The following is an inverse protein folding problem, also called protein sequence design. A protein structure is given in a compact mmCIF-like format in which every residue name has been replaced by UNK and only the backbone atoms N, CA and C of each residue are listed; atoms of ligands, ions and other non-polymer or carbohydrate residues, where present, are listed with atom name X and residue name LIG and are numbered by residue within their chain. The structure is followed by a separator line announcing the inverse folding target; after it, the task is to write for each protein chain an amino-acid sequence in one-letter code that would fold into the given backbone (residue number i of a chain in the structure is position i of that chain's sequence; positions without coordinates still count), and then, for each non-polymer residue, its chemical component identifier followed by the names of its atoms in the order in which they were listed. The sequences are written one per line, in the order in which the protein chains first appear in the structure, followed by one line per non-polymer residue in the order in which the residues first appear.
data_IF_379363886318
#
_entry.id   IF_379363886318
#
_cell.length_a   1.000
_cell.length_b   1.000
_cell.length_c   1.000
_cell.angle_alpha   90.00
_cell.angle_beta   90.00
_cell.angle_gamma   90.00
#
_symmetry.space_group_name_H-M   'P 1'
#
loop_
_entity.id
_entity.type
_entity.pdbx_description
1 polymer ?
#
# COMPACT_ATOMS: atom_id res chain seq x y z
N UNK A 1 6.43 0.37 -7.88
CA UNK A 1 6.48 2.07 -7.93
C UNK A 1 6.43 2.11 -8.84
N UNK A 2 6.40 3.34 -10.04
CA UNK A 2 6.73 3.93 -11.09
C UNK A 2 8.19 4.28 -10.59
N UNK A 3 9.34 3.97 -11.75
CA UNK A 3 10.60 3.84 -11.67
C UNK A 3 10.76 5.26 -12.49
N UNK A 4 9.87 5.75 -12.91
CA UNK A 4 9.92 7.01 -13.66
C UNK A 4 9.20 7.83 -13.34
N UNK A 5 10.14 9.23 -12.58
CA UNK A 5 9.38 10.08 -11.54
C UNK A 5 8.35 11.09 -12.39
N UNK A 6 8.10 11.06 -13.26
CA UNK A 6 6.93 11.46 -14.52
C UNK A 6 5.68 11.17 -13.72
N UNK A 7 5.58 9.88 -13.73
CA UNK A 7 4.81 8.67 -13.39
C UNK A 7 4.56 8.94 -11.54
N UNK A 8 5.49 8.95 -10.91
CA UNK A 8 5.67 8.82 -9.68
C UNK A 8 4.79 10.12 -8.95
N UNK A 9 5.18 11.20 -9.72
CA UNK A 9 4.68 13.05 -9.50
C UNK A 9 3.37 12.77 -8.77
N UNK A 10 2.64 12.47 -10.16
CA UNK A 10 1.12 11.84 -10.42
C UNK A 10 0.67 11.01 -9.24
N UNK A 11 1.24 10.31 -9.03
CA UNK A 11 0.90 9.77 -7.33
C UNK A 11 0.88 9.88 -5.82
N UNK A 12 1.39 11.08 -6.39
CA UNK A 12 1.53 12.18 -5.03
C UNK A 12 0.30 12.20 -4.09
N UNK A 13 0.17 11.94 -2.98
CA UNK A 13 -1.30 12.97 -2.46
C UNK A 13 -0.44 14.19 -1.44
N UNK A 14 -1.58 15.00 -1.25
CA UNK A 14 -0.81 16.48 -0.70
C UNK A 14 -1.72 16.28 0.92
N UNK A 15 -0.87 16.93 1.57
CA UNK A 15 -1.47 17.10 2.85
C UNK A 15 -3.28 17.47 2.87
N UNK A 16 -3.57 18.79 2.03
CA UNK A 16 -4.41 19.28 1.93
C UNK A 16 -5.99 18.55 1.36
N UNK A 17 -5.29 17.62 0.52
CA UNK A 17 -6.26 16.45 -0.10
C UNK A 17 -6.42 15.69 0.91
N UNK A 18 -5.34 14.80 1.76
CA UNK A 18 -6.04 14.14 2.38
C UNK A 18 -6.45 14.73 4.20
N UNK A 19 -6.18 16.26 4.03
CA UNK A 19 -6.73 16.46 5.09
C UNK A 19 -8.23 16.68 4.68
N UNK A 20 -8.80 16.96 3.68
CA UNK A 20 -10.53 17.46 3.11
C UNK A 20 -11.16 15.83 3.30
N UNK A 21 -10.38 14.86 2.41
CA UNK A 21 -10.77 13.23 2.61
C UNK A 21 -11.37 12.68 4.32
N UNK A 22 -10.16 12.52 5.17
CA UNK A 22 -10.80 12.69 6.44
C UNK A 22 -11.88 13.37 7.11
N UNK A 23 -12.14 14.42 6.86
CA UNK A 23 -13.01 15.96 7.06
C UNK A 23 -14.35 15.40 6.98
N UNK A 24 -14.23 14.36 5.49
CA UNK A 24 -15.54 14.04 4.99
C UNK A 24 -15.68 12.76 5.43
N UNK A 25 -14.73 12.08 5.36
CA UNK A 25 -15.62 11.07 6.44
C UNK A 25 -15.66 10.92 7.89
N UNK A 26 -15.18 12.05 8.53
CA UNK A 26 -15.02 12.30 9.84
C UNK A 26 -16.82 12.99 9.87
N UNK A 27 -17.35 13.96 9.16
CA UNK A 27 -18.49 14.41 8.71
C UNK A 27 -19.72 13.49 8.53
N UNK A 28 -19.54 12.27 7.86
CA UNK A 28 -20.06 11.70 7.68
C UNK A 28 -20.61 10.51 9.03
N UNK A 29 -20.04 10.07 9.73
CA UNK A 29 -20.09 9.44 11.02
C UNK A 29 -20.19 10.21 12.03
N UNK A 30 -20.23 11.27 12.50
CA UNK A 30 -21.47 12.58 13.07
C UNK A 30 -22.35 12.78 12.87
N UNK A 31 -23.22 12.35 12.86
CA UNK A 31 -24.94 12.94 12.29
C UNK A 31 -24.67 14.52 12.87
N UNK A 32 -24.15 15.18 12.89
CA UNK A 32 -24.56 17.09 12.83
C UNK A 32 -24.72 17.39 11.66
N UNK A 33 -25.72 17.41 11.41
CA UNK A 33 -26.58 18.36 10.72
C UNK A 33 -26.14 19.59 10.39
N UNK A 34 -25.02 20.06 9.97
CA UNK A 34 -24.16 21.00 9.39
C UNK A 34 -24.87 21.60 8.07
N UNK A 35 -26.53 22.65 7.84
CA UNK A 35 -26.68 22.98 6.78
C UNK A 35 -25.68 23.78 6.27
N UNK A 36 -25.55 23.09 5.00
CA UNK A 36 -24.73 23.82 4.05
C UNK A 36 -25.06 22.95 2.68
N UNK A 37 -25.69 23.57 1.62
CA UNK A 37 -26.47 23.15 0.60
C UNK A 37 -25.90 22.45 -0.20
N UNK A 38 -27.12 20.92 -0.03
CA UNK A 38 -27.57 20.37 -1.38
C UNK A 38 -26.59 19.78 -2.34
N UNK A 39 -25.16 19.54 -1.97
CA UNK A 39 -24.71 18.71 -2.93
C UNK A 39 -23.57 17.51 -1.69
N UNK A 40 -23.52 18.17 -0.41
CA UNK A 40 -22.50 17.84 0.65
C UNK A 40 -22.80 16.18 0.82
N UNK A 41 -24.23 16.18 1.07
CA UNK A 41 -24.95 15.17 1.72
C UNK A 41 -24.58 13.20 0.73
N UNK A 42 -24.51 13.67 -0.51
CA UNK A 42 -24.65 12.34 -1.06
C UNK A 42 -22.88 11.76 -0.95
N UNK A 43 -22.08 12.67 -1.10
CA UNK A 43 -20.77 12.29 -0.78
C UNK A 43 -20.10 11.85 0.71
N UNK A 44 -20.96 12.46 1.29
CA UNK A 44 -20.77 12.43 2.85
C UNK A 44 -21.25 11.07 2.82
N UNK A 45 -22.41 10.46 2.32
CA UNK A 45 -23.21 9.07 2.64
C UNK A 45 -21.95 7.87 1.73
N UNK A 46 -21.07 8.54 0.47
CA UNK A 46 -20.28 7.52 0.09
C UNK A 46 -19.03 6.50 0.41
N UNK A 47 -18.40 8.22 1.35
CA UNK A 47 -17.22 7.84 1.75
C UNK A 47 -17.26 7.58 2.98
N UNK A 48 -17.25 6.46 3.31
CA UNK A 48 -16.34 5.96 4.74
C UNK A 48 -15.43 5.81 4.81
N UNK A 49 -15.07 5.91 6.33
CA UNK A 49 -13.46 5.67 6.62
C UNK A 49 -12.12 4.17 5.60
N UNK A 50 -13.58 3.07 5.88
CA UNK A 50 -12.79 1.99 4.72
C UNK A 50 -12.57 1.75 3.52
N UNK A 51 -13.20 3.27 3.06
CA UNK A 51 -12.86 3.73 1.55
C UNK A 51 -11.76 4.53 1.48
N UNK A 52 -11.96 5.68 1.98
CA UNK A 52 -10.72 6.75 2.44
C UNK A 52 -9.12 5.63 2.46
N UNK A 53 -9.16 4.73 3.86
CA UNK A 53 -8.15 3.80 3.70
C UNK A 53 -8.00 2.63 2.01
N UNK A 54 -8.38 2.75 1.82
CA UNK A 54 -8.51 1.69 0.75
C UNK A 54 -7.78 2.94 -0.61
N UNK A 55 -8.11 3.79 -0.78
CA UNK A 55 -7.96 5.44 -1.76
C UNK A 55 -6.51 5.49 -1.31
N UNK A 56 -6.10 5.29 -0.14
CA UNK A 56 -5.05 6.31 0.55
C UNK A 56 -3.75 5.03 -0.03
N UNK A 57 -4.45 4.17 0.34
CA UNK A 57 -3.23 2.61 0.08
C UNK A 57 -2.75 3.30 -1.34
N UNK A 58 -1.33 2.35 -1.28
CA UNK A 58 -0.05 2.96 -2.24
C UNK A 58 -0.36 4.56 -3.06
N UNK A 59 -0.85 5.20 -2.51
CA UNK A 59 -0.21 6.53 -2.82
C UNK A 59 1.38 7.06 -2.33
N UNK A 60 1.86 8.22 -3.07
CA UNK A 60 3.27 8.43 -3.06
C UNK A 60 3.02 9.79 -1.73
N UNK A 61 3.86 9.96 -1.06
CA UNK A 61 3.48 11.22 0.40
C UNK A 61 4.86 11.81 0.41
N UNK A 62 5.24 12.96 -0.02
CA UNK A 62 6.36 13.44 0.69
C UNK A 62 5.95 13.67 2.41
N UNK A 63 6.98 13.21 2.76
CA UNK A 63 6.65 13.52 5.00
C UNK A 63 7.46 14.13 5.14
N UNK A 64 7.82 15.29 6.15
CA UNK A 64 8.94 15.84 6.92
C UNK A 64 9.25 14.75 7.92
N UNK A 65 10.05 14.15 8.17
CA UNK A 65 10.83 13.09 9.00
C UNK A 65 11.22 13.99 10.67
N UNK A 66 10.31 13.48 11.30
CA UNK A 66 10.50 14.39 13.15
C UNK A 66 11.51 13.52 13.36
N UNK A 67 12.34 14.78 14.25
CA UNK A 67 14.14 14.83 14.57
C UNK A 67 14.13 13.26 15.66
N UNK A 68 13.28 12.83 16.23
CA UNK A 68 13.65 11.56 16.95
C UNK A 68 13.56 10.75 15.59
N UNK A 69 13.33 10.27 14.52
CA UNK A 69 13.32 9.56 13.44
C UNK A 69 14.21 10.08 12.42
N UNK A 70 14.99 11.38 12.42
CA UNK A 70 16.09 11.28 11.62
C UNK A 70 17.41 11.09 11.56
N UNK A 71 17.48 10.11 12.79
CA UNK A 71 18.93 9.41 12.93
C UNK A 71 18.88 8.55 12.03
N UNK A 72 17.64 7.31 12.17
CA UNK A 72 17.29 6.04 11.53
C UNK A 72 16.87 6.60 9.84
N UNK A 73 15.77 7.46 9.50
CA UNK A 73 15.47 7.31 8.40
C UNK A 73 15.86 8.39 7.51
N UNK A 74 16.87 9.30 7.63
CA UNK A 74 17.70 10.31 7.15
C UNK A 74 19.41 10.31 7.32
N UNK A 75 19.96 9.92 8.22
CA UNK A 75 20.79 9.72 8.76
C UNK A 75 21.43 8.43 8.13
N UNK A 76 20.84 7.30 8.58
CA UNK A 76 21.04 6.07 8.88
C UNK A 76 20.76 5.37 7.40
N UNK A 77 20.66 6.28 6.16
CA UNK A 77 20.26 5.57 4.70
C UNK A 77 21.57 6.22 3.83
N UNK A 78 22.08 5.03 3.14
CA UNK A 78 23.67 4.78 2.32
C UNK A 78 23.19 5.63 1.30
N UNK A 79 21.65 5.77 0.85
CA UNK A 79 21.01 6.47 -0.48
C UNK A 79 21.43 8.30 -0.12
N UNK A 80 20.71 8.59 0.49
CA UNK A 80 20.27 10.03 1.01
C UNK A 80 22.19 10.44 1.05
N UNK A 81 22.81 10.21 2.39
CA UNK A 81 24.27 10.24 2.31
C UNK A 81 25.08 10.26 1.08
N UNK A 82 24.97 9.34 0.42
CA UNK A 82 25.57 9.58 -1.37
C UNK A 82 24.79 10.64 -1.69
N UNK A 83 23.66 10.16 -2.08
CA UNK A 83 23.15 11.99 -2.54
C UNK A 83 23.62 13.50 -2.05
N UNK A 84 23.72 13.32 -1.06
CA UNK A 84 24.43 14.56 -0.11
C UNK A 84 25.69 15.00 -0.25
N UNK A 85 26.62 14.04 -0.72
CA UNK A 85 28.19 14.22 -0.77
C UNK A 85 28.56 14.33 -2.56
N UNK A 86 27.53 13.96 -3.50
CA UNK A 86 27.44 14.27 -4.68
C UNK A 86 26.95 16.14 -4.81
N UNK A 87 26.06 16.62 -3.96
CA UNK A 87 25.82 17.61 -4.26
C UNK A 87 25.70 18.22 -3.25
N UNK A 88 27.49 18.85 -2.97
CA UNK A 88 27.70 19.35 -2.04
C UNK A 88 27.48 21.32 -1.95
N UNK A 89 26.33 21.69 -2.46
CA UNK A 89 25.96 23.08 -2.19
C UNK A 89 24.43 23.82 -2.45
N UNK A 90 23.91 22.51 -1.48
CA UNK A 90 22.72 22.97 -1.56
C UNK A 90 22.03 22.57 0.06
N UNK A 91 23.08 22.59 1.03
CA UNK A 91 23.06 22.55 2.75
C UNK A 91 21.55 23.10 3.51
N UNK A 92 21.04 23.58 3.43
CA UNK A 92 19.87 24.18 3.68
C UNK A 92 18.38 23.72 4.15
N UNK A 93 17.80 23.10 2.88
CA UNK A 93 16.22 22.73 2.63
C UNK A 93 16.17 21.42 2.44
N UNK A 94 16.65 20.56 1.93
CA UNK A 94 16.67 18.98 1.78
C UNK A 94 16.81 18.10 2.42
N UNK A 95 17.30 18.53 3.64
CA UNK A 95 17.53 17.26 4.81
C UNK A 95 16.55 16.48 5.93
N UNK A 96 15.50 16.79 5.04
CA UNK A 96 14.36 17.01 6.31
C UNK A 96 12.91 16.36 5.50
N UNK A 97 13.24 15.96 4.23
CA UNK A 97 11.90 15.36 3.58
C UNK A 97 12.61 14.14 2.59
N UNK A 98 11.43 13.17 3.06
CA UNK A 98 11.85 11.84 2.46
C UNK A 98 10.07 11.84 1.79
N UNK A 99 10.50 10.90 0.76
CA UNK A 99 9.18 9.98 0.23
C UNK A 99 9.06 8.90 0.31
N UNK A 100 7.50 8.03 0.48
CA UNK A 100 7.30 7.04 0.91
C UNK A 100 6.13 6.97 0.57
N UNK A 101 5.96 5.37 0.58
CA UNK A 101 4.61 4.72 -0.29
C UNK A 101 4.05 4.64 0.99
N UNK A 102 2.46 5.12 0.82
CA UNK A 102 1.36 4.64 1.92
C UNK A 102 1.10 2.95 1.95
N UNK A 103 1.53 2.05 3.03
CA UNK A 103 0.86 0.88 3.02
C UNK A 103 -0.54 1.09 4.03
N UNK A 104 -1.04 1.98 5.05
CA UNK A 104 -1.71 1.32 5.70
C UNK A 104 -2.15 3.21 6.56
N UNK A 105 -3.73 3.29 7.47
CA UNK A 105 -3.89 4.44 7.58
C UNK A 105 -4.64 4.18 8.96
N UNK A 106 -3.93 4.23 10.13
CA UNK A 106 -4.37 3.69 11.58
C UNK A 106 -4.60 5.16 12.12
N UNK A 107 -6.13 4.94 13.26
CA UNK A 107 -6.16 5.88 14.05
C UNK A 107 -5.40 5.77 15.36
N UNK A 108 -4.80 6.98 15.60
CA UNK A 108 -4.06 7.20 17.16
C UNK A 108 -4.70 6.53 18.73
N UNK A 109 -4.72 5.55 19.04
CA UNK A 109 -5.29 5.76 19.99
C UNK A 109 -4.80 6.84 21.36
N UNK A 110 -6.02 7.01 21.54
CA UNK A 110 -6.43 8.42 22.42
C UNK A 110 -5.56 7.57 24.39
N UNK A 111 -4.48 8.00 24.49
CA UNK A 111 -4.53 7.45 26.55
C UNK A 111 -5.93 8.70 26.98
N UNK A 112 -6.20 7.35 27.67
CA UNK A 112 -7.57 7.77 28.40
C UNK A 112 -7.71 9.39 28.72
N UNK A 113 -8.39 9.97 28.22
CA UNK A 113 -9.13 11.16 29.13
C UNK A 113 -8.70 11.63 30.58
N UNK A 114 -7.65 11.79 31.16
CA UNK A 114 -7.13 11.98 32.21
C UNK A 114 -5.81 12.94 32.22
N UNK A 115 -6.12 13.88 31.87
CA UNK A 115 -4.67 14.74 32.04
C UNK A 115 -5.36 16.12 30.70
N UNK A 116 -5.08 17.25 31.62
CA UNK A 116 -5.43 18.74 31.30
C UNK A 116 -5.01 18.61 29.39
N UNK A 117 -5.66 19.15 28.65
CA UNK A 117 -5.91 19.40 27.59
C UNK A 117 -4.96 21.27 27.76
N UNK A 118 -3.90 21.30 27.85
CA UNK A 118 -3.53 22.72 27.56
C UNK A 118 -3.37 22.81 26.18
N UNK A 119 -5.23 23.85 25.73
CA UNK A 119 -5.16 24.02 24.54
C UNK A 119 -4.56 25.15 23.77
N UNK A 120 -3.74 24.75 22.97
CA UNK A 120 -3.28 25.48 22.30
C UNK A 120 -4.19 25.68 20.79
N UNK A 121 -4.15 26.47 20.62
CA UNK A 121 -4.92 26.95 19.74
C UNK A 121 -4.73 26.42 18.10
N UNK A 122 -4.57 25.21 17.69
CA UNK A 122 -4.16 24.41 16.94
C UNK A 122 -5.83 24.84 15.55
N UNK A 123 -5.73 25.08 14.98
CA UNK A 123 -6.73 25.40 13.46
C UNK A 123 -7.63 23.72 13.58
N UNK A 124 -8.82 24.00 13.83
CA UNK A 124 -9.85 22.51 13.24
C UNK A 124 -8.98 21.83 12.67
N UNK A 125 -8.48 22.17 11.28
CA UNK A 125 -7.74 20.79 10.47
C UNK A 125 -6.50 20.50 11.05
N UNK A 126 -5.92 21.17 11.88
CA UNK A 126 -4.49 20.57 12.53
C UNK A 126 -5.35 19.59 13.37
N UNK A 127 -6.02 19.35 14.06
CA UNK A 127 -6.80 18.30 14.69
C UNK A 127 -7.34 17.23 14.13
N UNK A 128 -7.83 17.54 13.15
CA UNK A 128 -8.23 15.83 12.74
C UNK A 128 -6.91 15.03 11.99
N UNK A 129 -5.75 15.80 11.29
CA UNK A 129 -4.75 15.16 10.92
C UNK A 129 -3.94 14.19 12.24
N UNK A 130 -3.81 15.47 13.46
CA UNK A 130 -3.30 15.08 14.27
C UNK A 130 -3.72 13.04 14.76
N UNK A 131 -5.25 13.17 14.83
CA UNK A 131 -5.90 12.14 15.01
C UNK A 131 -5.41 10.29 14.38
N UNK A 132 -4.78 10.71 13.05
CA UNK A 132 -4.27 9.56 12.22
C UNK A 132 -3.07 9.37 11.91
N UNK A 133 -2.26 8.12 11.92
CA UNK A 133 -0.76 7.34 11.52
C UNK A 133 -1.37 7.05 10.63
N UNK A 134 -0.17 7.28 9.96
CA UNK A 134 0.29 6.93 8.09
C UNK A 134 1.37 6.01 8.25
N UNK A 135 0.97 4.43 7.97
CA UNK A 135 2.32 3.43 8.22
C UNK A 135 3.06 3.60 6.20
N UNK A 136 4.19 4.17 6.36
CA UNK A 136 4.63 4.69 5.18
C UNK A 136 5.78 3.75 5.08
N UNK A 137 6.18 3.10 4.13
CA UNK A 137 7.03 2.32 3.33
C UNK A 137 8.13 3.33 2.95
N UNK A 138 9.35 3.68 3.38
CA UNK A 138 10.40 4.04 2.63
C UNK A 138 11.55 3.20 1.75
N UNK A 139 11.32 2.04 1.39
CA UNK A 139 11.37 1.15 0.71
C UNK A 139 12.20 0.27 1.35
N UNK A 140 13.55 0.71 2.37
CA UNK A 140 14.60 -0.26 3.76
C UNK A 140 13.88 -0.32 4.99
N UNK A 141 12.57 0.94 5.22
CA UNK A 141 12.26 0.17 6.54
C UNK A 141 10.34 0.97 6.36
N UNK A 142 9.82 0.57 7.12
CA UNK A 142 8.34 0.61 7.29
C UNK A 142 8.17 1.54 8.30
N UNK A 143 7.87 2.66 8.45
CA UNK A 143 7.26 3.42 10.05
C UNK A 143 6.31 4.15 9.79
N UNK A 144 5.92 4.47 11.31
CA UNK A 144 4.27 4.81 11.64
C UNK A 144 4.25 5.89 11.50
N UNK A 145 4.22 7.25 11.03
CA UNK A 145 4.43 8.90 11.07
C UNK A 145 2.75 9.31 11.07
N UNK A 146 2.51 10.25 12.26
CA UNK A 146 1.24 11.41 12.03
C UNK A 146 1.50 11.85 10.64
N UNK A 147 -0.30 11.98 10.22
CA UNK A 147 -0.39 12.12 8.68
C UNK A 147 -0.11 13.86 8.92
N UNK A 148 0.12 14.76 9.90
CA UNK A 148 0.59 15.98 10.24
C UNK A 148 1.53 16.10 9.53
N UNK A 149 2.59 15.20 9.23
CA UNK A 149 3.93 15.43 8.91
C UNK A 149 4.08 15.61 7.17
N UNK A 150 2.36 14.97 6.56
CA UNK A 150 2.58 15.25 5.43
C UNK A 150 2.67 16.39 4.71
N UNK A 151 3.67 16.70 3.72
CA UNK A 151 4.06 17.90 3.09
C UNK A 151 3.26 18.23 1.35
N UNK A 152 2.75 19.46 1.15
CA UNK A 152 1.93 20.17 0.30
C UNK A 152 2.57 20.30 -0.96
N UNK A 153 4.33 20.65 -0.57
CA UNK A 153 4.95 21.05 -1.86
C UNK A 153 4.85 19.60 -2.37
N UNK A 154 5.28 19.47 -4.21
CA UNK A 154 5.56 18.29 -4.50
C UNK A 154 7.23 17.95 -4.28
N UNK A 155 7.48 16.17 -4.24
CA UNK A 155 8.29 15.71 -4.23
C UNK A 155 9.67 16.09 -5.43
N UNK A 156 11.10 15.96 -5.08
CA UNK A 156 11.93 16.35 -6.44
C UNK A 156 12.18 14.76 -6.84
N UNK A 157 12.67 14.89 -8.18
CA UNK A 157 13.35 13.82 -8.84
C UNK A 157 14.51 13.15 -8.12
N UNK A 158 15.45 13.64 -6.92
CA UNK A 158 16.44 13.46 -6.27
C UNK A 158 15.59 12.57 -4.76
N UNK A 159 14.68 13.36 -4.37
CA UNK A 159 14.11 12.43 -3.29
C UNK A 159 13.44 10.96 -3.64
N UNK A 160 12.95 10.90 -4.88
CA UNK A 160 12.38 9.71 -5.53
C UNK A 160 13.28 8.91 -6.14
N UNK A 161 14.72 9.51 -6.67
CA UNK A 161 15.21 8.66 -7.08
C UNK A 161 16.28 7.98 -5.75
N UNK A 162 16.36 8.77 -4.46
CA UNK A 162 16.54 8.31 -3.27
C UNK A 162 15.49 6.70 -3.15
N UNK A 163 14.39 7.50 -3.17
CA UNK A 163 13.34 6.29 -2.60
C UNK A 163 13.22 4.89 -3.14
N UNK A 164 13.54 5.16 -4.49
CA UNK A 164 13.88 3.95 -6.01
C UNK A 164 14.91 3.20 -5.51
N UNK A 165 16.08 3.64 -5.51
CA UNK A 165 17.26 2.88 -4.88
C UNK A 165 17.17 2.18 -3.48
N UNK A 166 16.53 3.14 -2.76
CA UNK A 166 16.38 2.34 -1.37
C UNK A 166 15.50 1.01 -1.60
N UNK A 167 14.23 1.01 -2.56
CA UNK A 167 13.70 0.20 -2.31
C UNK A 167 14.29 -1.55 -3.47
N UNK A 168 15.18 -0.95 -4.19
CA UNK A 168 15.58 -1.84 -4.72
C UNK A 168 16.90 -2.64 -4.29
N UNK A 169 17.36 -1.73 -3.01
CA UNK A 169 18.63 -2.11 -2.08
C UNK A 169 18.16 -3.17 -1.53
N UNK A 170 16.99 -3.40 -1.12
CA UNK A 170 16.07 -4.50 -0.42
C UNK A 170 15.55 -5.77 -1.04
N UNK A 171 15.28 -5.62 -1.80
CA UNK A 171 14.95 -6.62 -3.23
C UNK A 171 16.08 -7.88 -3.21
N UNK A 172 17.25 -7.62 -2.81
CA UNK A 172 18.44 -8.52 -2.82
C UNK A 172 18.17 -9.88 -1.61
N UNK A 173 17.63 -9.25 -0.64
CA UNK A 173 17.83 -9.91 0.54
C UNK A 173 16.41 -10.56 1.18
N UNK A 174 15.01 -10.01 0.66
CA UNK A 174 13.83 -10.81 1.42
C UNK A 174 12.60 -10.93 0.71
N UNK A 175 11.64 -11.63 0.73
CA UNK A 175 10.59 -11.69 -0.29
C UNK A 175 9.33 -11.06 0.15
N UNK A 176 9.49 -10.13 1.30
CA UNK A 176 8.94 -8.75 1.69
C UNK A 176 8.96 -7.47 0.52
N UNK A 177 10.34 -7.69 -0.35
CA UNK A 177 10.38 -6.86 -1.66
C UNK A 177 9.84 -6.57 -2.23
N UNK A 178 9.08 -7.60 -2.77
CA UNK A 178 7.67 -7.49 -4.36
C UNK A 178 6.85 -6.62 -3.52
N UNK A 179 6.41 -6.53 -2.83
CA UNK A 179 5.16 -5.25 -2.45
C UNK A 179 5.91 -3.83 -2.85
N UNK A 180 6.74 -3.35 -2.65
CA UNK A 180 7.38 -2.28 -3.01
C UNK A 180 7.66 -1.65 -4.11
N UNK A 181 7.30 -1.82 -5.08
CA UNK A 181 7.28 -2.38 -7.11
C UNK A 181 6.14 -2.60 -7.35
N UNK A 182 4.74 -1.61 -7.05
CA UNK A 182 3.70 -1.88 -7.80
C UNK A 182 3.49 -1.80 -9.26
N UNK A 183 2.93 -2.67 -10.15
CA UNK A 183 2.97 -2.87 -11.47
C UNK A 183 2.82 -1.63 -12.30
N UNK A 184 2.57 -1.42 -13.67
CA UNK A 184 2.34 -0.53 -14.52
C UNK A 184 0.93 -0.21 -14.60
N UNK A 185 0.01 -1.33 -14.34
CA UNK A 185 -1.52 -1.15 -14.02
C UNK A 185 -1.80 -0.67 -12.94
N UNK A 186 -1.21 -0.98 -11.61
CA UNK A 186 -1.77 -0.39 -10.17
C UNK A 186 -1.47 0.87 -10.48
N UNK A 187 -0.03 2.18 -10.72
CA UNK A 187 0.03 3.06 -11.01
C UNK A 187 -0.47 3.79 -11.78
N UNK A 188 -1.26 2.87 -12.68
CA UNK A 188 -2.63 3.83 -13.43
C UNK A 188 -3.69 3.81 -13.13
N UNK A 189 -4.56 2.54 -11.82
CA UNK A 189 -5.31 2.83 -11.27
C UNK A 189 -4.72 4.04 -10.01
N UNK A 190 -4.25 4.26 -9.27
CA UNK A 190 -3.66 5.25 -8.38
C UNK A 190 -3.25 6.74 -8.46
N UNK A 191 -3.01 6.85 -10.29
CA UNK A 191 -3.37 8.05 -11.11
C UNK A 191 -4.54 8.60 -10.81
N UNK A 192 -5.76 7.79 -11.86
CA UNK A 192 -6.55 7.54 -12.11
C UNK A 192 -7.97 8.24 -10.55
N UNK A 193 -7.19 7.53 -9.50
CA UNK A 193 -7.30 7.68 -7.80
C UNK A 193 -7.55 9.56 -7.80
N UNK A 194 -6.09 9.30 -8.03
CA UNK A 194 -5.35 10.45 -6.95
C UNK A 194 -6.03 12.18 -8.23
N UNK A 195 -6.29 11.33 -9.54
CA UNK A 195 -6.84 12.84 -10.28
C UNK A 195 -8.29 13.03 -9.75
N UNK A 196 -9.11 12.20 -9.91
CA UNK A 196 -10.37 12.01 -9.10
C UNK A 196 -10.45 12.26 -7.78
N UNK A 197 -9.99 12.45 -7.10
CA UNK A 197 -9.53 12.77 -5.70
C UNK A 197 -9.31 14.29 -5.70
N UNK A 198 -8.28 14.98 -6.67
CA UNK A 198 -8.18 15.89 -6.71
C UNK A 198 -9.53 16.85 -7.36
N UNK A 199 -10.53 16.62 -8.26
CA UNK A 199 -11.30 17.25 -8.78
C UNK A 199 -12.14 16.85 -8.03
N UNK A 200 -12.42 16.16 -7.03
CA UNK A 200 -13.77 16.03 -5.93
C UNK A 200 -13.49 17.21 -4.51
N UNK A 201 -11.80 16.88 -4.34
CA UNK A 201 -11.54 17.93 -3.51
C UNK A 201 -11.77 19.78 -4.10
N UNK A 202 -11.32 19.77 -5.13
CA UNK A 202 -11.81 21.24 -5.86
C UNK A 202 -13.18 21.17 -5.61
N UNK A 203 -14.03 20.57 -6.49
CA UNK A 203 -15.44 20.58 -5.99
C UNK A 203 -16.09 20.96 -4.41
N UNK A 204 -15.38 20.40 -3.69
CA UNK A 204 -16.03 20.16 -2.40
C UNK A 204 -15.49 21.78 -1.73
N UNK A 205 -13.94 21.86 -2.01
CA UNK A 205 -13.85 23.56 -2.01
C UNK A 205 -14.69 24.49 -2.50
N UNK A 206 -14.85 24.34 -3.85
CA UNK A 206 -15.59 25.21 -4.34
C UNK A 206 -17.21 25.38 -4.07
N UNK A 207 -17.81 24.43 -3.43
CA UNK A 207 -19.31 24.09 -2.89
C UNK A 207 -19.12 25.08 -1.40
N UNK A 208 -18.04 25.10 -0.45
CA UNK A 208 -17.80 25.72 0.65
C UNK A 208 -17.56 27.31 0.20
N UNK A 209 -17.64 27.92 -1.13
CA UNK A 209 -17.69 29.14 -1.45
C UNK A 209 -15.89 29.93 -1.48
N UNK A 210 -14.81 28.50 -1.63
CA UNK A 210 -13.56 29.08 -1.93
C UNK A 210 -13.02 29.22 -0.20
N UNK A 211 -13.81 29.56 1.16
CA UNK A 211 -13.84 30.14 2.50
C UNK A 211 -12.34 28.87 2.96
N UNK A 212 -12.45 27.78 2.76
CA UNK A 212 -11.70 26.41 3.10
C UNK A 212 -10.60 26.86 3.21
N UNK A 213 -9.95 27.29 1.38
CA UNK A 213 -8.37 27.06 0.88
C UNK A 213 -7.52 28.53 1.51
N UNK A 214 -8.18 29.57 2.23
CA UNK A 214 -7.72 30.92 2.72
C UNK A 214 -6.99 30.78 4.13
N UNK A 215 -7.54 29.39 4.88
CA UNK A 215 -7.37 28.96 6.71
C UNK A 215 -6.14 28.47 6.71
N UNK A 216 -5.08 27.95 4.88
CA UNK A 216 -4.37 26.83 5.65
C UNK A 216 -3.05 27.52 4.71
N UNK A 217 -3.05 28.38 4.30
CA UNK A 217 -2.30 29.15 3.39
C UNK A 217 -1.47 30.70 3.92
N UNK A 218 -1.31 29.63 5.19
CA UNK A 218 -0.18 30.26 5.94
C UNK A 218 1.68 30.13 5.43
N UNK A 219 2.32 31.10 5.11
CA UNK A 219 3.32 31.50 4.82
C UNK A 219 4.15 31.23 3.56
N UNK A 220 3.66 31.44 2.10
CA UNK A 220 5.11 32.20 1.18
C UNK A 220 4.65 33.51 0.68
N UNK A 221 5.43 34.49 0.87
CA UNK A 221 5.12 35.74 0.46
C UNK A 221 5.10 36.35 -0.97
N UNK A 222 4.01 36.76 -1.66
CA UNK A 222 4.76 37.54 -2.78
C UNK A 222 4.15 38.92 -2.15
N UNK A 223 4.86 39.73 -2.30
CA UNK A 223 4.39 41.10 -2.03
C UNK A 223 4.06 41.99 -3.43
N UNK A 224 2.86 42.37 -3.61
CA UNK A 224 2.66 43.47 -4.17
C UNK A 224 1.87 44.78 -3.84
N UNK A 225 2.22 45.98 -4.35
CA UNK A 225 2.29 47.01 -3.50
C UNK A 225 1.05 47.86 -2.90
N UNK A 226 1.30 48.26 -1.62
CA UNK A 226 0.35 48.91 -0.71
C UNK A 226 0.39 50.27 -1.31
N UNK A 227 -0.59 50.79 -2.36
CA UNK A 227 -0.85 52.36 -1.87
C UNK A 227 -1.79 52.65 -1.10
N UNK A 228 -1.77 53.91 0.00
CA UNK A 228 -1.97 54.45 1.12
C UNK A 228 -2.79 55.95 0.51
N UNK A 229 -3.88 56.07 0.44
CA UNK A 229 -4.38 57.23 1.39
C UNK A 229 -5.85 57.18 1.74
N UNK A 230 -6.09 56.65 3.51
CA UNK A 230 -5.38 57.75 4.27
C UNK A 230 -7.62 58.90 3.83
N UNK A 231 -9.17 58.63 5.09
CA UNK A 231 -8.89 58.98 6.00
C UNK A 231 -10.26 60.10 5.75
N UNK A 232 -10.53 60.16 6.67
CA UNK A 232 -11.76 61.25 7.31
C UNK A 232 -12.78 61.28 6.97
N UNK A 233 -14.21 61.79 7.42
CA UNK A 233 -14.13 61.90 8.81
C UNK A 233 -15.62 61.96 9.17
N UNK A 234 -16.90 61.20 10.12
CA UNK A 234 -17.78 62.08 10.18
C UNK A 234 -19.38 61.25 9.86
N UNK A 235 -20.03 60.72 10.59
CA UNK A 235 -20.50 60.70 12.25
C UNK A 235 -21.96 61.86 11.88
N UNK A 236 -22.86 61.21 12.68
CA UNK A 236 -24.22 61.50 13.06
C UNK A 236 -25.25 61.14 11.99
N UNK A 237 -26.26 60.86 12.37
CA UNK A 237 -27.39 60.45 12.89
C UNK A 237 -28.54 60.18 13.05
N UNK A 238 -29.21 59.46 14.23
CA UNK A 238 -31.12 59.27 13.87
C UNK A 238 -31.36 57.60 12.90
N UNK A 239 -32.30 57.05 13.41
CA UNK A 239 -33.22 56.77 13.97
C UNK A 239 -34.73 57.30 13.39
N UNK A 240 -35.48 56.85 13.14
CA UNK A 240 -37.03 57.16 13.04
C UNK A 240 -37.25 56.18 12.25
N UNK A 241 -37.90 55.32 12.05
CA UNK A 241 -39.70 54.80 12.30
C UNK A 241 -40.39 55.12 11.08
N UNK A 242 -41.45 53.85 11.36
CA UNK A 242 -42.63 53.54 10.23
C UNK A 242 -43.29 54.41 10.24
N UNK A 243 -44.02 54.47 9.04
CA UNK A 243 -45.76 54.77 8.90
C UNK A 243 -45.76 54.30 7.62
N UNK A 244 -47.01 53.16 7.74
CA UNK A 244 -47.73 52.83 6.75
C UNK A 244 -48.29 54.23 5.87
N UNK A 245 -48.62 53.68 4.57
CA UNK A 245 -49.58 53.79 3.39
C UNK A 245 -50.14 52.79 3.31
N UNK A 246 -50.98 52.07 3.18
CA UNK A 246 -51.92 51.72 2.54
C UNK A 246 -52.69 52.73 1.83
N UNK A 247 -53.57 52.02 0.31
CA UNK A 247 -53.32 53.11 -0.79
C UNK A 247 -52.33 53.17 -2.19
N UNK A 248 -52.62 52.66 -3.27
CA UNK A 248 -54.03 52.80 -4.10
C UNK A 248 -54.04 51.63 -5.05
N UNK A 249 -55.19 51.17 -4.81
CA UNK A 249 -55.51 49.76 -5.98
C UNK A 249 -56.42 50.88 -7.21
N UNK A 250 -55.36 51.77 -7.94
CA UNK A 250 -56.47 52.37 -9.18
C UNK A 250 -55.44 51.59 -10.35
N UNK A 251 -55.63 50.24 -11.06
CA UNK A 251 -56.19 50.47 -12.30
C UNK A 251 -57.37 50.89 -13.01
N UNK A 252 -56.68 52.05 -13.05
CA UNK A 252 -57.32 53.09 -14.39
C UNK A 252 -57.33 52.03 -15.47
N UNK A 253 -58.11 51.98 -15.99
CA UNK A 253 -58.57 51.28 -17.28
C UNK A 253 -58.51 51.77 -18.27
N UNK A 254 -57.10 52.25 -18.74
CA UNK A 254 -56.40 52.78 -20.13
C UNK A 254 -56.75 51.87 -21.03
N UNK A 255 -57.82 52.41 -22.08
CA UNK A 255 -58.47 51.94 -22.94
C UNK A 255 -57.52 51.58 -24.04
N UNK A 256 -56.88 50.52 -24.17
CA UNK A 256 -55.36 50.21 -24.56
C UNK A 256 -56.45 50.31 -26.71
N UNK A 257 -55.79 51.60 -27.38
CA UNK A 257 -55.59 51.71 -28.58
C UNK A 257 -56.04 50.15 -29.25
N UNK A 258 -57.28 49.69 -30.52
CA UNK A 258 -57.37 48.85 -31.04
C UNK A 258 -55.80 48.54 -31.73
N UNK A 259 -54.60 48.89 -31.91
CA UNK A 259 -53.81 48.57 -32.51
C UNK A 259 -52.56 47.70 -31.33
N UNK A 260 -52.76 48.73 -30.02
CA UNK A 260 -52.20 48.16 -29.10
C UNK A 260 -53.10 46.46 -28.64
N UNK A 261 -54.11 46.99 -28.61
CA UNK A 261 -54.60 45.33 -28.36
C UNK A 261 -54.39 43.83 -29.38
N UNK A 262 -54.05 44.34 -30.11
CA UNK A 262 -53.70 43.61 -31.59
C UNK A 262 -51.99 43.11 -30.87
N UNK A 263 -51.28 43.97 -30.69
CA UNK A 263 -49.57 43.93 -30.26
C UNK A 263 -49.39 43.18 -28.84
N UNK A 264 -50.17 43.35 -28.27
CA UNK A 264 -50.41 42.17 -26.84
C UNK A 264 -51.15 41.08 -27.73
N UNK A 265 -52.00 40.84 -27.78
CA UNK A 265 -52.49 39.63 -28.48
C UNK A 265 -51.04 39.06 -29.34
N UNK A 266 -50.67 39.71 -29.81
CA UNK A 266 -49.31 38.90 -31.16
C UNK A 266 -48.10 38.98 -29.87
N UNK A 267 -47.90 39.34 -28.96
CA UNK A 267 -47.16 38.98 -27.88
C UNK A 267 -47.48 37.85 -27.23
N UNK A 268 -48.53 37.80 -26.33
CA UNK A 268 -48.94 36.64 -26.12
C UNK A 268 -48.85 35.23 -26.92
N UNK A 269 -49.34 35.22 -28.00
CA UNK A 269 -48.99 33.80 -29.14
C UNK A 269 -47.80 33.62 -29.35
N UNK A 270 -46.94 34.91 -29.44
CA UNK A 270 -45.91 34.52 -29.25
C UNK A 270 -44.88 33.63 -28.39
N UNK A 271 -45.42 34.28 -26.64
CA UNK A 271 -44.99 33.52 -25.66
C UNK A 271 -45.58 32.41 -26.03
N UNK A 272 -46.73 31.90 -26.21
CA UNK A 272 -47.64 30.51 -25.64
C UNK A 272 -46.41 29.87 -27.05
N UNK A 273 -46.31 29.94 -28.04
CA UNK A 273 -45.33 29.25 -29.16
C UNK A 273 -43.32 28.99 -28.12
N UNK A 274 -43.27 30.02 -27.44
CA UNK A 274 -42.46 29.98 -26.76
C UNK A 274 -42.38 29.08 -25.52
N UNK A 275 -42.93 29.21 -25.53
CA UNK A 275 -43.38 27.91 -23.98
C UNK A 275 -43.70 26.56 -24.22
N UNK A 276 -44.41 26.23 -25.31
CA UNK A 276 -44.63 25.35 -26.15
C UNK A 276 -43.26 24.58 -26.96
N UNK A 277 -42.71 25.47 -27.26
CA UNK A 277 -41.41 25.00 -27.87
C UNK A 277 -40.14 24.60 -26.64
N UNK A 278 -39.96 25.39 -25.69
CA UNK A 278 -39.68 24.99 -24.36
C UNK A 278 -39.85 23.56 -23.59
N UNK A 279 -41.31 23.38 -23.76
CA UNK A 279 -42.13 22.24 -23.23
C UNK A 279 -41.35 20.73 -23.97
N UNK A 280 -41.45 21.20 -25.59
CA UNK A 280 -41.23 20.10 -26.46
C UNK A 280 -39.41 19.77 -26.12
N UNK A 281 -38.68 20.96 -26.32
CA UNK A 281 -37.02 20.46 -25.76
C UNK A 281 -36.91 20.19 -24.91
N UNK A 282 -37.46 20.66 -23.39
CA UNK A 282 -37.72 19.92 -22.35
C UNK A 282 -37.94 17.80 -22.51
N UNK A 283 -39.05 17.97 -23.39
CA UNK A 283 -39.82 16.54 -23.23
C UNK A 283 -38.54 15.61 -24.27
N UNK A 284 -37.71 16.27 -25.38
CA UNK A 284 -36.54 15.77 -25.75
C UNK A 284 -35.68 15.47 -25.20
N UNK A 285 -35.12 16.47 -24.37
CA UNK A 285 -34.08 16.29 -23.12
C UNK A 285 -34.29 14.79 -22.42
N UNK A 286 -35.60 14.81 -21.68
CA UNK A 286 -36.33 13.72 -20.55
C UNK A 286 -35.77 12.46 -21.33
N UNK A 287 -36.52 12.74 -23.08
CA UNK A 287 -36.88 10.83 -23.81
C UNK A 287 -35.17 10.62 -23.78
N UNK A 288 -34.35 11.44 -24.14
CA UNK A 288 -32.57 11.45 -24.15
C UNK A 288 -31.94 10.93 -23.23
N UNK A 289 -32.23 11.29 -22.40
CA UNK A 289 -32.36 10.98 -20.50
C UNK A 289 -32.60 9.83 -20.36
N UNK A 290 -33.53 9.48 -21.18
CA UNK A 290 -34.44 7.81 -20.87
C UNK A 290 -33.46 7.03 -21.56
N UNK A 291 -32.85 7.48 -22.75
CA UNK A 291 -32.53 6.74 -23.60
C UNK A 291 -31.31 6.23 -23.42
N UNK A 292 -30.37 7.27 -22.89
CA UNK A 292 -29.21 7.07 -22.41
C UNK A 292 -29.04 6.27 -21.06
N UNK A 293 -30.07 6.56 -19.80
CA UNK A 293 -30.06 5.53 -19.24
C UNK A 293 -30.25 4.07 -19.46
N UNK A 294 -31.14 3.75 -20.34
CA UNK A 294 -31.49 2.06 -20.54
C UNK A 294 -30.18 1.94 -21.25
N UNK A 295 -29.25 2.80 -21.97
CA UNK A 295 -28.05 2.10 -23.11
C UNK A 295 -27.10 1.73 -21.74
N UNK A 296 -26.95 2.71 -20.92
CA UNK A 296 -25.82 2.46 -19.80
C UNK A 296 -26.29 1.45 -18.91
N UNK A 297 -27.21 1.46 -18.64
CA UNK A 297 -27.92 -0.32 -18.17
C UNK A 297 -27.71 -1.12 -18.76
N UNK A 298 -27.99 -1.21 -20.51
CA UNK A 298 -27.57 -2.42 -20.73
C UNK A 298 -25.92 -2.68 -21.16
N UNK A 299 -25.05 -1.48 -20.92
CA UNK A 299 -22.90 -1.53 -20.91
C UNK A 299 -23.28 -2.08 -19.33
N UNK A 300 -23.54 -1.79 -18.50
CA UNK A 300 -23.72 -2.21 -17.21
C UNK A 300 -23.84 -3.89 -17.42
N UNK A 301 -25.28 -4.01 -17.82
CA UNK A 301 -25.45 -5.81 -17.45
C UNK A 301 -24.31 -6.29 -18.49
N UNK A 302 -23.77 -5.85 -19.42
CA UNK A 302 -22.62 -6.56 -20.36
C UNK A 302 -21.55 -6.75 -19.50
N UNK A 303 -20.95 -5.22 -18.49
CA UNK A 303 -19.71 -5.68 -18.28
C UNK A 303 -19.95 -6.87 -17.04
N UNK A 304 -20.91 -6.69 -16.03
CA UNK A 304 -21.42 -7.36 -15.45
C UNK A 304 -21.47 -9.14 -15.42
N UNK A 305 -21.76 -9.54 -17.10
CA UNK A 305 -22.41 -10.56 -17.27
C UNK A 305 -20.48 -11.29 -17.92
N UNK A 306 -19.73 -10.12 -18.38
CA UNK A 306 -18.15 -10.51 -18.64
C UNK A 306 -17.35 -10.82 -17.32
N UNK A 307 -18.01 -9.87 -16.29
CA UNK A 307 -16.67 -10.23 -15.21
C UNK A 307 -17.28 -11.74 -14.50
N UNK A 308 -18.90 -11.91 -14.32
CA UNK A 308 -18.76 -13.30 -14.23
C UNK A 308 -18.48 -14.37 -15.02
N UNK A 309 -18.32 -13.79 -16.23
CA UNK A 309 -17.64 -15.15 -17.35
C UNK A 309 -16.17 -15.05 -16.81
N UNK A 310 -15.38 -14.24 -16.91
CA UNK A 310 -13.81 -14.18 -15.87
C UNK A 310 -13.97 -14.79 -14.63
N UNK A 311 -14.36 -14.11 -13.61
CA UNK A 311 -14.63 -15.36 -12.31
C UNK A 311 -14.70 -16.54 -12.12
N UNK A 312 -15.57 -17.12 -13.59
CA UNK A 312 -15.93 -18.47 -13.51
C UNK A 312 -14.36 -19.43 -14.31
N UNK A 313 -13.91 -18.42 -15.16
CA UNK A 313 -13.09 -18.86 -15.82
C UNK A 313 -12.23 -18.97 -15.29
N UNK A 314 -11.51 -18.09 -14.09
CA UNK A 314 -10.23 -18.36 -13.18
C UNK A 314 -10.79 -18.99 -12.02
N UNK A 315 -11.65 -19.16 -11.90
CA UNK A 315 -11.91 -20.09 -10.29
C UNK A 315 -11.60 -21.54 -11.24
N UNK A 316 -12.15 -21.95 -12.30
CA UNK A 316 -11.53 -23.58 -13.04
C UNK A 316 -9.90 -23.19 -13.18
N UNK A 317 -9.44 -22.36 -13.58
CA UNK A 317 -7.83 -22.33 -13.24
C UNK A 317 -7.61 -22.36 -12.33
N UNK A 318 -7.71 -21.91 -10.98
CA UNK A 318 -7.62 -21.94 -9.75
C UNK A 318 -7.41 -23.60 -9.52
N UNK A 319 -8.96 -24.56 -9.76
CA UNK A 319 -9.03 -26.13 -9.79
C UNK A 319 -8.39 -26.65 -10.33
N UNK A 320 -7.33 -25.87 -11.41
CA UNK A 320 -6.78 -26.73 -12.22
C UNK A 320 -4.99 -26.63 -11.58
N UNK A 321 -4.91 -25.81 -11.49
CA UNK A 321 -3.72 -25.59 -10.34
C UNK A 321 -3.55 -26.25 -9.13
N UNK A 322 -4.66 -26.42 -8.57
CA UNK A 322 -4.81 -26.89 -7.09
C UNK A 322 -4.60 -28.69 -7.69
N UNK A 323 -5.15 -29.26 -8.52
CA UNK A 323 -5.29 -30.69 -8.99
C UNK A 323 -3.38 -30.96 -9.48
N UNK A 324 -2.78 -30.02 -9.91
CA UNK A 324 -1.72 -30.18 -10.59
C UNK A 324 -0.86 -30.14 -9.43
N UNK A 325 -0.85 -29.00 -8.48
CA UNK A 325 -0.05 -29.39 -7.30
C UNK A 325 -0.09 -30.55 -6.28
N UNK A 326 -1.33 -30.77 -6.17
CA UNK A 326 -1.92 -32.27 -5.64
C UNK A 326 -1.35 -33.40 -6.15
N UNK A 327 -1.25 -33.17 -7.46
CA UNK A 327 -0.66 -34.89 -8.30
C UNK A 327 0.69 -34.55 -7.60
N UNK A 328 1.44 -33.57 -7.99
CA UNK A 328 3.08 -33.49 -7.62
C UNK A 328 3.38 -33.58 -6.56
N UNK A 329 2.52 -33.26 -5.20
CA UNK A 329 2.35 -33.37 -4.24
C UNK A 329 2.69 -34.65 -4.04
N UNK A 330 1.70 -35.67 -4.33
CA UNK A 330 1.42 -37.08 -4.39
C UNK A 330 2.59 -37.81 -4.99
N UNK A 331 3.14 -37.53 -6.33
CA UNK A 331 4.58 -37.95 -7.05
C UNK A 331 5.54 -37.89 -6.17
N UNK A 332 6.11 -36.84 -5.44
CA UNK A 332 7.30 -36.41 -4.22
C UNK A 332 6.70 -37.40 -3.23
N UNK A 333 6.01 -37.35 -2.71
CA UNK A 333 5.74 -38.21 -1.81
C UNK A 333 5.45 -39.65 -1.95
N UNK A 334 5.76 -40.62 -3.13
CA UNK A 334 6.30 -41.76 -3.52
C UNK A 334 7.50 -41.83 -4.23
N UNK A 335 8.16 -40.68 -4.41
CA UNK A 335 9.32 -40.74 -4.75
C UNK A 335 10.27 -40.70 -3.43
N UNK A 336 9.90 -40.28 -2.46
CA UNK A 336 10.55 -40.05 -0.92
C UNK A 336 10.38 -41.55 -0.41
N UNK A 337 9.04 -41.97 -0.74
CA UNK A 337 8.93 -43.73 -0.03
C UNK A 337 9.96 -44.56 -0.56
N UNK A 338 10.18 -44.19 -2.05
CA UNK A 338 11.10 -45.28 -2.61
C UNK A 338 12.60 -45.32 -2.13
N UNK A 339 12.39 -43.64 -2.03
CA UNK A 339 14.12 -43.13 -1.87
C UNK A 339 13.80 -43.51 -0.29
N UNK A 340 13.11 -43.80 0.39
CA UNK A 340 13.61 -44.37 2.11
C UNK A 340 13.87 -46.01 2.38
N UNK A 341 12.62 -46.61 1.34
CA UNK A 341 13.29 -48.05 0.81
C UNK A 341 14.56 -48.23 0.36
N UNK A 342 15.11 -47.68 -0.69
CA UNK A 342 16.25 -47.71 -0.95
C UNK A 342 17.51 -47.13 0.06
N UNK A 343 17.51 -46.23 0.96
CA UNK A 343 18.17 -46.23 1.72
C UNK A 343 18.08 -47.54 2.98
N UNK A 344 16.82 -47.96 3.48
CA UNK A 344 16.88 -49.06 4.70
C UNK A 344 17.59 -50.06 3.60
N UNK A 345 17.37 -50.79 2.53
CA UNK A 345 18.00 -51.82 1.60
C UNK A 345 19.62 -51.56 1.69
N UNK A 346 19.94 -49.80 1.88
CA UNK A 346 21.50 -50.07 1.97
C UNK A 346 22.22 -49.89 2.80
N UNK A 347 21.60 -49.98 3.86
CA UNK A 347 21.40 -50.14 5.44
C UNK A 347 21.79 -51.69 5.71
N UNK A 348 20.83 -52.39 5.08
CA UNK A 348 20.72 -53.92 5.39
C UNK A 348 21.71 -54.56 4.67
N UNK A 349 22.01 -53.69 3.55
CA UNK A 349 23.10 -53.93 2.75
C UNK A 349 24.86 -53.94 3.36
N UNK A 350 24.92 -52.68 3.77
CA UNK A 350 25.81 -52.63 4.78
C UNK A 350 26.22 -53.59 6.27
N UNK A 351 25.05 -53.53 6.92
CA UNK A 351 25.16 -54.70 8.05
C UNK A 351 25.76 -56.16 7.34
N UNK A 352 25.14 -56.53 6.41
CA UNK A 352 25.77 -57.54 5.25
C UNK A 352 27.02 -57.89 5.40
N UNK A 353 27.58 -56.51 4.94
CA UNK A 353 28.96 -56.53 4.33
C UNK A 353 29.90 -56.55 5.67
N UNK A 354 29.35 -56.01 6.49
CA UNK A 354 30.27 -55.74 7.60
C UNK A 354 30.23 -57.11 8.74
N UNK A 355 29.36 -58.06 8.85
CA UNK A 355 28.95 -59.15 9.08
C UNK A 355 30.11 -60.15 8.13
N UNK A 356 30.17 -60.35 6.90
CA UNK A 356 31.47 -60.69 6.34
C UNK A 356 33.02 -60.67 6.61
N UNK A 357 33.00 -58.86 6.41
CA UNK A 357 34.59 -58.50 6.89
C UNK A 357 34.82 -59.06 8.42
N UNK A 358 33.88 -59.19 8.99
CA UNK A 358 34.11 -59.34 10.65
C UNK A 358 34.13 -61.25 10.47
N UNK A 359 33.91 -61.74 10.08
CA UNK A 359 34.41 -63.25 9.01
C UNK A 359 35.61 -63.66 8.45
N UNK A 360 35.72 -62.41 7.50
CA UNK A 360 36.88 -62.51 7.34
C UNK A 360 38.12 -62.49 7.88
N UNK A 361 37.99 -61.02 9.12
CA UNK A 361 39.10 -60.55 9.76
C UNK A 361 38.82 -62.07 10.77
N UNK A 362 38.47 -62.88 11.22
CA UNK A 362 38.16 -63.81 12.07
C UNK A 362 39.35 -65.12 11.42
N UNK A 363 38.95 -65.25 9.89
CA UNK A 363 39.59 -65.54 9.46
C UNK A 363 41.04 -65.41 8.89
N UNK A 364 41.58 -64.64 8.74
CA UNK A 364 42.43 -63.91 8.92
C UNK A 364 43.19 -64.17 9.50
N UNK A 365 43.05 -63.93 11.02
CA UNK A 365 44.15 -64.33 12.28
C UNK A 365 43.25 -65.64 12.33
N UNK A 366 42.70 -66.83 11.96
CA UNK A 366 43.07 -68.09 12.27
C UNK A 366 44.26 -68.40 11.63
N UNK A 367 44.06 -67.73 10.00
CA UNK A 367 45.18 -68.06 9.12
C UNK A 367 46.73 -67.67 9.72
N UNK A 368 46.71 -66.61 10.65
CA UNK A 368 48.28 -65.69 11.24
C UNK A 368 48.35 -67.03 12.31
N UNK A 369 47.59 -67.30 13.28
CA UNK A 369 47.87 -68.57 13.89
C UNK A 369 48.41 -69.57 13.49
N UNK A 370 47.75 -70.10 12.83
CA UNK A 370 48.22 -71.37 12.10
C UNK A 370 49.51 -71.41 11.09
N UNK A 371 49.83 -69.90 10.65
CA UNK A 371 50.86 -69.28 10.01
C UNK A 371 52.11 -69.54 11.44
N UNK A 372 52.03 -68.88 12.07
CA UNK A 372 52.74 -69.01 13.53
C UNK A 372 53.02 -70.32 13.86
N UNK A 373 52.01 -71.24 13.84
CA UNK A 373 52.22 -72.63 14.51
C UNK A 373 53.22 -73.35 13.30
N UNK A 374 53.37 -72.64 11.80
CA UNK A 374 53.68 -73.46 11.20
C UNK A 374 55.22 -73.09 10.53
N UNK A 375 55.43 -71.64 10.93
CA UNK A 375 56.77 -70.65 11.22
C UNK A 375 57.51 -71.32 11.81
N UNK A 376 56.70 -71.89 13.66
CA UNK A 376 57.68 -72.45 14.35
C UNK A 376 57.77 -74.07 14.22
N UNK A 377 56.77 -74.73 13.80
CA UNK A 377 57.49 -75.70 13.08
C UNK A 377 58.66 -75.81 12.02
N UNK A 378 58.25 -75.05 11.08
CA UNK A 378 59.62 -74.75 10.32
C UNK A 378 60.86 -74.78 11.03
N UNK A 379 60.70 -73.44 11.66
CA UNK A 379 62.23 -73.41 13.07
C UNK A 379 62.30 -74.32 13.48
N UNK A 380 61.79 -75.27 13.95
CA UNK A 380 62.50 -76.61 15.16
C UNK A 380 62.46 -77.63 13.63
N UNK A 381 62.27 -77.72 12.69
CA UNK A 381 62.94 -78.95 11.19
C UNK A 381 63.91 -78.31 10.86
N UNK A 382 64.01 -77.05 11.13
CA UNK A 382 65.37 -76.33 10.60
C UNK A 382 66.29 -76.05 11.48
N UNK A 383 66.37 -76.37 12.64
CA UNK A 383 67.12 -76.72 14.31
C UNK A 383 66.83 -78.33 14.13
N UNK A 384 66.78 -79.23 13.12
CA UNK A 384 67.03 -80.36 12.45
C UNK A 384 67.51 -80.83 11.86
N UNK A 385 69.03 -80.22 12.17
CA UNK A 385 70.30 -80.91 11.79
C UNK A 385 71.02 -81.89 13.39
N UNK A 386 69.59 -82.44 13.92
CA UNK A 386 69.80 -83.41 15.09
C UNK A 386 69.12 -84.44 14.92
N UNK A 387 69.26 -85.20 15.55
CA UNK A 387 68.76 -86.64 15.38
C UNK A 387 67.22 -86.73 15.93
N UNK A 388 66.19 -87.46 15.44
CA UNK A 388 64.63 -87.54 16.03
C UNK A 388 64.80 -88.42 16.85
N UNK A 389 65.36 -88.55 17.92
CA UNK A 389 65.21 -89.32 19.33
C UNK A 389 65.26 -87.99 20.25
N UNK A 390 65.87 -86.84 19.79
CA UNK A 390 65.97 -85.69 20.74
C UNK A 390 64.57 -84.89 20.49
N UNK A 391 63.79 -85.12 19.35
CA UNK A 391 62.67 -83.99 19.10
C UNK A 391 61.12 -84.64 19.76
N UNK A 392 61.89 -86.17 19.79
CA UNK A 392 60.84 -86.58 21.07
C UNK A 392 60.92 -86.61 22.31
N UNK A 393 62.11 -86.33 22.90
CA UNK A 393 62.35 -86.40 24.25
C UNK A 393 61.99 -84.77 24.87
N UNK A 394 62.32 -83.88 23.84
CA UNK A 394 61.87 -82.46 23.94
C UNK A 394 60.20 -82.45 23.85
N UNK A 395 59.79 -82.92 22.46
CA UNK A 395 58.06 -82.55 23.15
C UNK A 395 57.45 -83.17 24.80
N UNK A 396 58.14 -84.47 25.06
CA UNK A 396 57.44 -84.82 25.95
C UNK A 396 57.54 -83.98 27.14
N UNK A 397 59.17 -82.97 27.46
CA UNK A 397 59.32 -82.28 28.46
C UNK A 397 58.47 -81.09 27.94
N UNK A 398 58.02 -80.27 27.14
CA UNK A 398 57.31 -79.55 26.59
C UNK A 398 55.87 -79.37 26.79
N UNK A 399 55.24 -80.57 26.52
CA UNK A 399 53.78 -81.05 27.13
C UNK A 399 53.42 -81.67 28.70
N UNK A 400 54.63 -81.87 29.23
CA UNK A 400 54.90 -81.56 30.51
C UNK A 400 54.36 -80.34 31.43
N UNK A 401 55.17 -79.72 30.67
CA UNK A 401 54.76 -77.97 31.11
C UNK A 401 53.70 -77.22 31.21
N UNK A 402 53.11 -77.38 29.64
CA UNK A 402 51.87 -77.03 29.26
C UNK A 402 50.83 -77.63 29.93
N UNK A 403 50.65 -78.41 30.61
CA UNK A 403 50.01 -79.33 31.44
C UNK A 403 49.71 -78.91 33.22
N UNK A 404 50.63 -78.45 33.42
CA UNK A 404 50.86 -77.05 35.34
C UNK A 404 50.68 -75.99 34.62
#
# INVERSE_FOLDING_TARGET
MPSNYAVASQCQLRRDEMHELLALSAAAGNGTETAEEDKLPLWRMLLTEAHVRSLLAHTLVRVSVPKNKQQQLIHGNKYVQANAQANSSTEGQQHHYRVGKVVALVPRPRASPGGLQTATDASPAASLLSEWLLGINFGETTDLLGAKYVSNEPFSAEEHAVFVRSCLSTRADTTTAASALMSAAEADVVVRNLYDIREYVRAVVAARGGKAAAVVSGAAGRKHPRDSAAAALGGTGNEGNCNDNEDDCDGEGGLLTREELLVERARHREERCRWESLRDEQQRHLSGLRQLLNSKNGEIQRVLHTQRQAEAEHRTEIEQWRAKTEQQGQTIRRTERMLAEEREVQRENREKTEKLVAQLKKLVEQTRRFKEVSDTVAEWLRLGTKQPEDVLASLKIKLAESQM
#
